data_IF_091291703083
#
_entry.id   IF_091291703083
#
_cell.length_a   1.000
_cell.length_b   1.000
_cell.length_c   1.000
_cell.angle_alpha   90.00
_cell.angle_beta   90.00
_cell.angle_gamma   90.00
#
_symmetry.space_group_name_H-M   'P 1'
#
loop_
_entity.id
_entity.type
_entity.pdbx_description
1 polymer ?
#
# COMPACT_ATOMS: atom_id res chain seq x y z
N UNK A 1 -3.30 -5.53 14.92
CA UNK A 1 -4.20 -5.55 13.34
C UNK A 1 -5.44 -5.07 13.27
N UNK A 2 -5.79 -4.15 12.57
CA UNK A 2 -5.02 -3.09 11.95
C UNK A 2 -3.68 -3.00 12.05
N UNK A 3 -2.61 -2.07 11.30
CA UNK A 3 -1.69 -1.48 11.53
C UNK A 3 -1.39 -0.35 11.69
N UNK A 4 -2.14 0.78 12.95
CA UNK A 4 -2.21 1.64 13.06
C UNK A 4 -0.96 2.96 12.96
N UNK A 5 -0.83 4.20 12.64
CA UNK A 5 -0.43 5.23 12.74
C UNK A 5 0.43 5.47 14.17
N UNK A 6 -0.73 4.99 15.38
CA UNK A 6 -0.06 4.84 16.47
C UNK A 6 0.94 4.16 17.16
N UNK A 7 1.30 2.82 16.60
CA UNK A 7 1.68 1.66 16.51
C UNK A 7 3.70 2.56 16.48
N UNK A 8 3.67 1.61 17.90
CA UNK A 8 5.31 1.96 17.97
C UNK A 8 6.14 0.77 16.10
N UNK A 9 7.20 1.98 15.97
CA UNK A 9 7.86 1.24 15.14
C UNK A 9 9.39 2.02 14.87
N UNK A 10 9.75 1.68 16.24
CA UNK A 10 11.52 1.82 16.24
C UNK A 10 11.86 0.14 16.16
N UNK A 11 11.12 -0.68 15.44
CA UNK A 11 12.06 -2.36 15.06
C UNK A 11 11.87 -2.79 14.21
N UNK A 12 12.30 -2.04 13.14
CA UNK A 12 11.90 -2.64 11.67
C UNK A 12 12.80 -3.37 11.16
N UNK A 13 12.26 -4.16 10.38
CA UNK A 13 12.33 -5.93 10.43
C UNK A 13 13.38 -5.79 8.76
N UNK A 14 13.38 -4.81 8.11
CA UNK A 14 13.82 -4.30 7.07
C UNK A 14 14.88 -3.09 6.70
N UNK A 15 15.98 -2.87 5.95
CA UNK A 15 16.85 -1.64 5.72
C UNK A 15 15.69 -0.46 5.65
N UNK A 16 15.21 -0.92 4.34
CA UNK A 16 14.12 -0.25 3.50
C UNK A 16 13.37 -0.03 4.98
N UNK A 17 12.20 -0.61 5.56
CA UNK A 17 11.66 0.08 6.81
C UNK A 17 12.06 0.99 7.57
N UNK A 18 13.54 0.86 8.11
CA UNK A 18 14.71 2.02 8.40
C UNK A 18 14.48 3.37 8.15
N UNK A 19 15.19 3.39 6.68
CA UNK A 19 15.22 4.22 5.81
C UNK A 19 14.42 5.24 5.85
N UNK A 20 12.56 4.65 5.49
CA UNK A 20 11.78 4.77 5.86
C UNK A 20 10.91 5.83 7.14
N UNK A 21 11.10 5.04 7.83
CA UNK A 21 11.27 6.00 9.49
C UNK A 21 12.25 6.64 9.66
N UNK A 22 13.58 6.85 9.32
CA UNK A 22 14.50 7.62 9.08
C UNK A 22 13.57 9.07 8.05
N UNK A 23 12.96 8.45 6.75
CA UNK A 23 12.29 10.00 6.40
C UNK A 23 11.66 10.54 7.45
N UNK A 24 10.51 9.77 8.68
CA UNK A 24 9.53 10.86 9.17
C UNK A 24 9.93 11.38 10.04
N UNK A 25 11.58 11.13 10.77
CA UNK A 25 12.25 11.50 11.56
C UNK A 25 12.98 13.16 11.12
N UNK A 26 13.28 12.63 10.05
CA UNK A 26 13.79 14.18 9.10
C UNK A 26 13.01 15.15 9.22
N UNK A 27 11.66 14.64 8.67
CA UNK A 27 10.45 15.31 8.15
C UNK A 27 9.39 16.22 9.30
N UNK A 28 9.80 15.26 10.53
CA UNK A 28 9.37 16.01 12.00
C UNK A 28 10.47 17.24 12.78
N UNK A 29 11.69 16.91 12.36
CA UNK A 29 13.03 17.90 12.56
C UNK A 29 12.50 19.01 11.67
N UNK A 30 12.56 19.22 10.19
CA UNK A 30 12.54 20.02 9.84
C UNK A 30 11.31 20.83 9.77
N UNK A 31 9.98 20.37 10.14
CA UNK A 31 8.61 21.23 10.36
C UNK A 31 8.84 21.58 12.16
N UNK A 32 9.62 20.98 12.57
CA UNK A 32 9.92 21.52 14.12
C UNK A 32 10.92 22.93 14.34
N UNK A 33 12.09 23.23 13.62
CA UNK A 33 12.76 23.67 13.17
C UNK A 33 12.61 25.21 12.30
N UNK A 34 11.54 24.73 11.54
CA UNK A 34 11.53 25.75 10.40
C UNK A 34 9.95 25.89 9.90
N UNK A 35 9.58 24.97 10.51
CA UNK A 35 7.72 25.16 10.35
C UNK A 35 7.13 24.79 9.03
N UNK A 36 7.82 23.83 8.54
CA UNK A 36 7.60 23.30 6.72
C UNK A 36 6.44 22.42 7.43
N UNK A 37 5.38 22.64 6.66
CA UNK A 37 3.86 21.52 6.98
C UNK A 37 4.85 20.01 6.42
N UNK A 38 4.55 18.92 6.91
CA UNK A 38 5.03 18.11 6.17
C UNK A 38 4.19 16.61 6.38
N UNK A 39 3.10 15.84 5.72
CA UNK A 39 2.46 15.31 5.05
C UNK A 39 3.06 13.79 4.95
N UNK A 40 2.98 12.64 6.05
CA UNK A 40 3.87 11.47 5.61
C UNK A 40 2.92 10.75 5.54
N UNK A 41 3.11 9.48 4.25
CA UNK A 41 2.07 8.76 3.31
C UNK A 41 2.72 7.26 3.77
N UNK A 42 2.39 6.22 4.62
CA UNK A 42 2.57 5.25 4.89
C UNK A 42 1.49 4.26 3.80
N UNK A 43 2.25 3.65 2.82
CA UNK A 43 1.71 3.16 1.35
C UNK A 43 1.64 1.72 2.06
N UNK A 44 0.40 0.98 1.67
CA UNK A 44 0.39 -0.24 1.41
C UNK A 44 0.57 -0.69 0.16
N UNK A 45 0.11 -2.13 -0.15
CA UNK A 45 0.66 -1.99 -1.60
C UNK A 45 -0.94 -2.12 -3.02
N UNK A 46 0.04 -0.79 -3.81
CA UNK A 46 -0.58 -0.63 -4.53
C UNK A 46 -0.37 -1.09 -6.05
N UNK A 47 -1.37 -1.15 -6.78
CA UNK A 47 -1.85 -1.84 -8.09
C UNK A 47 -2.40 -1.40 -9.20
N UNK A 48 -2.21 -1.80 -10.32
CA UNK A 48 -2.84 -1.06 -11.33
C UNK A 48 -2.19 -0.63 -12.60
N UNK A 49 -2.22 -0.43 -14.14
CA UNK A 49 -1.72 -0.03 -14.95
C UNK A 49 -0.18 0.91 -14.39
N UNK A 50 0.53 0.76 -15.52
CA UNK A 50 2.00 0.95 -15.41
C UNK A 50 2.46 0.69 -13.79
N UNK A 51 2.35 -0.28 -13.48
CA UNK A 51 2.55 -1.19 -11.99
C UNK A 51 3.92 -1.69 -12.45
N UNK A 52 4.88 -1.45 -11.09
CA UNK A 52 6.40 -2.15 -11.40
C UNK A 52 6.50 -3.77 -11.84
N UNK A 53 7.23 -4.01 -12.59
CA UNK A 53 7.68 -5.79 -12.69
C UNK A 53 7.96 -6.40 -11.89
N UNK A 54 8.70 -5.83 -10.60
CA UNK A 54 9.07 -6.96 -9.43
C UNK A 54 7.60 -6.77 -8.47
N UNK A 55 6.43 -6.44 -8.85
CA UNK A 55 5.27 -6.91 -7.52
C UNK A 55 4.66 -7.71 -8.78
N UNK A 56 3.52 -8.52 -7.45
CA UNK A 56 2.81 -9.90 -7.36
C UNK A 56 2.26 -9.90 -8.26
N UNK A 57 1.00 -8.74 -8.90
CA UNK A 57 0.36 -8.70 -9.92
C UNK A 57 0.66 -8.67 -11.43
N UNK A 58 2.30 -7.95 -11.76
CA UNK A 58 2.73 -7.80 -12.66
C UNK A 58 3.51 -9.13 -13.21
N UNK A 59 4.31 -10.21 -11.96
CA UNK A 59 4.98 -11.81 -11.98
C UNK A 59 3.83 -12.24 -12.31
N UNK A 60 2.68 -12.47 -12.13
CA UNK A 60 1.35 -13.42 -11.95
C UNK A 60 1.06 -13.34 -13.36
N UNK A 61 0.77 -12.43 -14.05
CA UNK A 61 0.06 -11.74 -14.79
C UNK A 61 0.79 -12.14 -16.76
N UNK A 62 2.57 -12.06 -16.07
CA UNK A 62 3.14 -12.56 -17.36
C UNK A 62 3.41 -14.00 -17.29
N UNK A 63 3.88 -14.58 -15.95
CA UNK A 63 3.86 -15.53 -15.98
C UNK A 63 2.24 -16.91 -16.52
N UNK A 64 1.34 -16.78 -16.18
CA UNK A 64 0.15 -16.92 -16.63
C UNK A 64 0.12 -16.71 -18.06
N UNK A 65 0.32 -15.29 -18.54
CA UNK A 65 0.34 -15.32 -19.96
C UNK A 65 1.29 -16.11 -20.67
N UNK A 66 2.41 -16.30 -19.90
CA UNK A 66 3.57 -17.31 -20.85
C UNK A 66 3.26 -19.17 -20.68
N UNK A 67 2.33 -19.01 -19.68
CA UNK A 67 2.05 -20.79 -19.33
C UNK A 67 3.66 -20.83 -18.01
N UNK A 68 4.43 -19.93 -17.55
CA UNK A 68 5.25 -20.62 -16.67
C UNK A 68 4.08 -20.40 -15.12
N UNK A 69 4.61 -21.03 -14.18
CA UNK A 69 4.49 -21.37 -12.76
C UNK A 69 4.76 -20.05 -12.21
N UNK A 70 3.28 -20.17 -10.97
CA UNK A 70 3.60 -19.08 -10.35
C UNK A 70 3.65 -19.19 -8.80
N UNK A 71 4.77 -19.10 -7.75
CA UNK A 71 5.05 -18.92 -6.45
C UNK A 71 4.20 -18.30 -6.00
N UNK A 72 3.37 -19.55 -5.09
CA UNK A 72 2.13 -18.92 -4.55
C UNK A 72 2.33 -19.18 -2.90
N UNK A 73 2.66 -18.16 -1.57
CA UNK A 73 3.77 -18.63 -0.63
C UNK A 73 2.02 -18.16 0.45
N UNK A 74 2.67 -18.81 1.63
CA UNK A 74 1.75 -19.42 2.42
C UNK A 74 0.80 -20.27 2.07
N UNK A 75 0.87 -21.41 0.80
CA UNK A 75 -0.29 -21.75 0.53
C UNK A 75 -1.77 -20.86 0.13
N UNK A 76 -1.67 -19.77 -0.27
CA UNK A 76 -2.32 -19.17 -0.52
C UNK A 76 -3.14 -18.27 0.01
N UNK A 77 -2.52 -18.46 1.49
CA UNK A 77 -3.63 -18.04 2.51
C UNK A 77 -2.95 -16.60 2.92
N UNK A 78 -2.22 -15.90 2.45
CA UNK A 78 -1.51 -14.66 2.25
C UNK A 78 -3.01 -13.78 2.12
N UNK A 79 -2.91 -12.59 3.31
CA UNK A 79 -4.19 -11.54 3.12
C UNK A 79 -2.80 -10.50 3.10
N UNK A 80 -3.48 -9.56 1.44
CA UNK A 80 -2.53 -8.18 1.57
C UNK A 80 -3.69 -6.91 1.29
N UNK A 81 -3.42 -5.66 1.55
CA UNK A 81 -4.30 -4.72 1.45
C UNK A 81 -4.09 -4.05 0.10
N UNK A 82 -4.84 -4.31 -0.86
CA UNK A 82 -4.54 -4.07 -2.40
C UNK A 82 -5.36 -2.81 -2.87
N UNK A 83 -4.46 -1.39 -2.91
CA UNK A 83 -5.27 -0.21 -3.18
C UNK A 83 -5.11 -0.44 -4.61
N UNK A 84 -6.17 0.26 -5.11
CA UNK A 84 -5.91 0.61 -7.06
C UNK A 84 -5.12 1.78 -7.18
N UNK A 85 -4.29 2.17 -8.13
CA UNK A 85 -3.43 3.58 -8.02
C UNK A 85 -4.55 4.26 -8.24
N UNK A 86 -5.83 4.19 -8.90
CA UNK A 86 -6.48 5.78 -9.31
C UNK A 86 -7.19 6.11 -8.03
N UNK A 87 -7.24 5.27 -6.87
CA UNK A 87 -7.69 5.47 -5.61
C UNK A 87 -6.79 6.49 -4.95
N UNK A 88 -5.56 5.49 -5.04
CA UNK A 88 -4.07 6.38 -4.59
C UNK A 88 -3.92 7.76 -5.40
N UNK A 89 -4.25 7.68 -6.53
CA UNK A 89 -3.59 9.03 -6.75
C UNK A 89 -4.77 10.16 -6.18
N UNK A 90 -6.11 9.84 -5.98
CA UNK A 90 -6.95 10.82 -5.95
C UNK A 90 -6.91 11.31 -4.06
N UNK A 91 -6.37 9.97 -3.04
CA UNK A 91 -5.57 10.58 -2.29
C UNK A 91 -4.93 11.48 -1.74
N UNK A 92 -4.07 11.55 -2.89
CA UNK A 92 -2.67 12.09 -2.92
C UNK A 92 -3.13 13.69 -3.74
N UNK A 93 -3.93 13.50 -4.39
CA UNK A 93 -4.63 15.25 -5.00
C UNK A 93 -5.16 15.76 -3.94
N UNK A 94 -6.08 15.23 -3.19
CA UNK A 94 -7.16 15.75 -1.80
C UNK A 94 -6.01 16.40 -0.65
N UNK A 95 -5.34 15.24 -0.73
CA UNK A 95 -4.35 15.76 0.65
C UNK A 95 -3.41 17.20 0.73
N UNK A 96 -2.83 17.35 -0.64
CA UNK A 96 -2.01 18.32 -0.66
C UNK A 96 -2.86 19.66 -0.81
N UNK A 97 -4.08 19.88 -0.56
CA UNK A 97 -4.40 21.14 -0.11
C UNK A 97 -5.24 21.33 1.34
N UNK A 98 -4.48 20.05 2.30
CA UNK A 98 -4.94 19.67 4.10
C UNK A 98 -3.62 19.82 4.75
N UNK A 99 -2.87 20.75 4.68
CA UNK A 99 -1.41 20.96 5.14
C UNK A 99 -1.38 21.16 6.86
N UNK A 100 -1.02 20.33 7.62
CA UNK A 100 -0.58 20.26 8.95
C UNK A 100 -1.01 21.37 9.39
N UNK A 101 -1.19 21.38 10.47
CA UNK A 101 -1.36 23.17 11.13
C UNK A 101 -0.43 22.79 12.14
N UNK A 102 -0.17 23.67 13.36
CA UNK A 102 0.63 23.54 14.57
C UNK A 102 -0.80 23.25 15.36
N UNK A 103 0.25 22.84 16.32
CA UNK A 103 -0.62 22.02 17.29
C UNK A 103 -0.25 22.16 19.06
N UNK A 104 -0.21 23.45 19.77
CA UNK A 104 0.41 24.25 20.90
C UNK A 104 0.23 23.23 21.88
N UNK A 105 -1.06 22.30 21.89
CA UNK A 105 -1.63 21.81 23.19
C UNK A 105 -1.30 20.26 22.78
N UNK A 106 -0.06 19.32 21.80
CA UNK A 106 0.50 18.14 22.01
C UNK A 106 0.84 18.09 23.07
N UNK A 107 1.18 17.10 23.45
CA UNK A 107 2.37 16.02 24.33
C UNK A 107 3.02 14.95 23.83
N UNK A 108 4.08 14.49 24.33
CA UNK A 108 5.04 13.28 24.13
C UNK A 108 4.00 12.34 24.67
N UNK A 109 3.41 12.64 26.09
CA UNK A 109 2.75 11.62 27.33
C UNK A 109 1.10 11.17 26.76
N UNK A 110 0.66 12.49 25.82
CA UNK A 110 -0.97 12.22 25.60
C UNK A 110 -0.78 12.17 24.39
N UNK A 111 -0.34 12.66 23.28
CA UNK A 111 -0.45 12.78 22.23
C UNK A 111 0.09 12.09 21.10
N UNK A 112 -1.01 12.04 20.09
CA UNK A 112 -1.02 10.89 19.07
C UNK A 112 0.36 11.28 18.31
N UNK A 113 0.93 9.61 18.45
CA UNK A 113 2.26 9.49 17.68
C UNK A 113 1.99 10.12 15.84
N UNK A 114 1.33 9.74 15.68
CA UNK A 114 1.25 10.59 13.82
C UNK A 114 1.60 11.87 13.52
N UNK A 115 1.28 12.41 15.06
CA UNK A 115 1.23 14.29 15.21
C UNK A 115 2.67 14.36 15.79
N UNK A 116 2.37 16.02 16.07
CA UNK A 116 3.62 16.93 16.89
C UNK A 116 2.91 17.99 16.94
N UNK A 117 3.47 18.73 18.08
CA UNK A 117 3.73 20.32 18.38
C UNK A 117 3.51 20.89 16.95
N UNK A 118 4.80 20.62 16.06
CA UNK A 118 5.21 20.99 14.89
C UNK A 118 4.16 20.92 13.56
N UNK A 119 3.91 21.18 12.76
CA UNK A 119 3.06 21.19 11.58
C UNK A 119 3.60 20.28 10.81
N UNK A 120 2.93 18.98 11.55
CA UNK A 120 3.54 17.52 11.06
C UNK A 120 2.35 16.55 11.58
N UNK A 121 2.30 15.44 10.20
CA UNK A 121 1.32 14.63 10.42
C UNK A 121 1.47 13.39 9.77
N UNK A 122 1.18 12.22 10.25
CA UNK A 122 1.56 10.77 9.55
C UNK A 122 0.06 10.18 9.16
N UNK A 123 -0.02 9.63 7.91
CA UNK A 123 -1.66 8.49 7.93
C UNK A 123 -0.76 7.16 6.81
N UNK A 124 -1.27 6.49 7.09
CA UNK A 124 -1.74 5.25 6.58
C UNK A 124 -2.71 5.50 5.47
N UNK A 125 -2.13 5.25 4.07
CA UNK A 125 -3.10 4.93 2.86
C UNK A 125 -3.25 3.80 2.19
N UNK A 126 -4.09 2.92 2.23
CA UNK A 126 -4.75 1.53 1.73
C UNK A 126 -6.01 1.40 1.47
N UNK A 127 -6.39 0.01 1.50
CA UNK A 127 -7.78 0.22 1.14
C UNK A 127 -8.75 -0.78 2.23
N UNK A 128 -7.95 -1.10 3.24
CA UNK A 128 -8.42 -1.48 4.49
C UNK A 128 -9.62 -3.14 4.18
N UNK A 129 -9.34 -3.14 3.07
CA UNK A 129 -10.00 -4.92 3.30
C UNK A 129 -9.27 -5.83 2.85
N UNK A 130 -8.45 -6.49 3.27
CA UNK A 130 -7.24 -7.70 3.08
C UNK A 130 -7.61 -8.68 1.95
N UNK A 131 -7.29 -8.77 1.30
CA UNK A 131 -7.93 -9.35 0.30
C UNK A 131 -6.76 -10.58 -0.24
N UNK A 132 -7.25 -12.35 -0.13
CA UNK A 132 -6.65 -13.04 -0.16
C UNK A 132 -6.00 -13.03 -1.45
N UNK A 133 -4.73 -13.70 -1.87
CA UNK A 133 -3.35 -13.91 -2.67
C UNK A 133 -4.58 -14.52 -3.80
N UNK A 134 -4.97 -15.89 -3.54
CA UNK A 134 -6.08 -16.95 -4.18
C UNK A 134 -6.95 -15.84 -4.91
N UNK A 135 -7.52 -14.91 -4.57
CA UNK A 135 -8.65 -13.92 -5.49
C UNK A 135 -8.16 -12.89 -6.08
N UNK A 136 -6.53 -12.88 -5.85
CA UNK A 136 -5.89 -11.69 -6.78
C UNK A 136 -5.31 -12.60 -7.96
N UNK A 137 -5.61 -14.22 -7.40
CA UNK A 137 -4.71 -15.06 -9.16
C UNK A 137 -5.82 -15.57 -9.75
N UNK A 138 -7.39 -15.96 -8.83
CA UNK A 138 -8.64 -15.61 -10.05
C UNK A 138 -9.16 -14.55 -10.87
N UNK A 139 -8.90 -13.07 -10.07
CA UNK A 139 -9.11 -12.07 -10.59
C UNK A 139 -8.25 -12.34 -11.95
N UNK A 140 -6.97 -12.42 -12.07
CA UNK A 140 -6.22 -12.30 -13.23
C UNK A 140 -6.56 -13.25 -13.98
N UNK A 141 -6.83 -15.29 -13.42
CA UNK A 141 -6.79 -15.80 -14.62
C UNK A 141 -8.21 -15.29 -15.41
N UNK A 142 -9.65 -15.17 -14.82
CA UNK A 142 -10.39 -14.06 -15.39
C UNK A 142 -10.24 -13.35 -16.39
N UNK A 143 -9.51 -12.28 -16.07
CA UNK A 143 -8.68 -11.00 -17.06
C UNK A 143 -8.07 -11.59 -18.14
N UNK A 144 -7.25 -12.56 -18.17
CA UNK A 144 -6.59 -13.37 -19.19
C UNK A 144 -7.15 -14.65 -19.82
N UNK A 145 -8.34 -15.02 -19.47
CA UNK A 145 -8.52 -16.32 -19.67
C UNK A 145 -7.76 -17.33 -19.51
N UNK A 146 -6.80 -17.87 -18.71
CA UNK A 146 -6.09 -18.86 -18.78
C UNK A 146 -5.94 -18.80 -17.53
N UNK A 147 -5.73 -20.38 -17.18
CA UNK A 147 -5.36 -20.82 -16.04
C UNK A 147 -3.68 -20.85 -14.96
N UNK A 148 -3.74 -20.44 -14.01
CA UNK A 148 -2.64 -20.08 -13.27
C UNK A 148 -2.10 -21.53 -12.92
N UNK A 149 -0.36 -21.82 -13.52
CA UNK A 149 0.29 -23.15 -12.88
C UNK A 149 0.78 -22.71 -11.52
N UNK A 150 0.18 -23.14 -10.38
CA UNK A 150 0.35 -22.46 -9.16
C UNK A 150 1.34 -23.71 -8.37
N UNK A 151 2.44 -22.86 -8.08
CA UNK A 151 3.44 -23.47 -7.54
C UNK A 151 3.38 -23.22 -5.61
N UNK A 152 3.00 -23.95 -5.07
CA UNK A 152 2.49 -23.59 -3.56
C UNK A 152 3.49 -23.90 -2.68
N UNK A 153 3.87 -22.62 -2.08
CA UNK A 153 5.53 -22.59 -1.01
C UNK A 153 4.81 -22.72 0.38
N UNK A 154 6.14 -23.36 1.29
CA UNK A 154 6.04 -22.54 2.77
C UNK A 154 6.10 -21.22 2.59
N UNK A 155 5.84 -20.38 3.78
CA UNK A 155 5.79 -19.00 4.23
C UNK A 155 7.27 -18.86 4.51
N UNK A 156 7.96 -17.60 3.49
CA UNK A 156 9.10 -17.25 4.05
C UNK A 156 9.44 -16.17 5.54
N UNK A 157 10.59 -16.52 6.16
CA UNK A 157 11.28 -16.11 7.31
C UNK A 157 10.71 -14.62 7.34
N UNK A 158 10.17 -13.94 8.13
CA UNK A 158 9.93 -12.36 7.76
C UNK A 158 8.78 -12.04 6.98
N UNK A 159 7.94 -12.87 6.21
CA UNK A 159 6.28 -12.97 5.67
C UNK A 159 5.42 -12.63 7.22
N UNK A 160 4.34 -12.00 6.78
CA UNK A 160 3.24 -11.48 7.79
C UNK A 160 2.09 -12.19 6.31
N UNK A 161 1.15 -12.37 7.59
CA UNK A 161 0.16 -13.54 7.04
C UNK A 161 -1.04 -12.51 6.63
N UNK A 162 -1.07 -11.53 7.56
CA UNK A 162 -2.18 -10.46 6.87
C UNK A 162 -1.40 -9.26 7.04
N UNK A 163 -1.24 -8.43 6.16
CA UNK A 163 -1.51 -6.90 6.45
C UNK A 163 -2.29 -6.25 5.66
N UNK A 164 -3.29 -5.19 6.50
CA UNK A 164 -4.11 -4.60 6.52
C UNK A 164 -4.01 -3.15 7.22
N UNK A 165 -3.76 -1.80 6.70
CA UNK A 165 -3.88 -0.22 7.56
C UNK A 165 -5.28 -0.26 8.21
N UNK A 166 -5.04 0.47 8.76
CA UNK A 166 -6.11 1.30 9.53
C UNK A 166 -6.14 3.06 9.18
N UNK A 167 -6.88 3.23 8.40
CA UNK A 167 -7.06 4.46 7.14
C UNK A 167 -7.76 5.22 7.70
N UNK A 168 -8.47 4.88 8.71
CA UNK A 168 -9.85 5.61 9.13
C UNK A 168 -9.86 7.83 9.62
N UNK A 169 -8.26 7.84 9.90
CA UNK A 169 -7.81 9.08 9.84
C UNK A 169 -7.70 9.78 8.69
N UNK A 170 -7.50 8.82 8.15
CA UNK A 170 -7.11 9.53 6.41
C UNK A 170 -8.50 10.21 5.67
N UNK A 171 -9.40 8.54 5.54
CA UNK A 171 -10.20 8.90 5.05
C UNK A 171 -11.53 9.91 4.88
N UNK A 172 -11.30 10.06 6.87
CA UNK A 172 -11.92 10.88 7.47
C UNK A 172 -11.58 12.52 6.83
N UNK A 173 -10.22 12.66 6.94
CA UNK A 173 -9.23 13.91 7.26
C UNK A 173 -9.36 14.39 5.33
N UNK A 174 -9.32 13.53 3.89
CA UNK A 174 -9.87 13.56 2.94
C UNK A 174 -10.71 13.40 2.46
N UNK A 175 -12.09 13.21 3.76
CA UNK A 175 -13.65 12.79 2.70
C UNK A 175 -13.74 11.78 1.29
N UNK A 176 -12.79 10.64 1.41
CA UNK A 176 -12.92 9.76 0.51
C UNK A 176 -12.48 8.32 0.63
N UNK A 177 -13.27 7.63 0.74
CA UNK A 177 -12.49 6.02 0.65
C UNK A 177 -12.62 5.14 -0.51
N UNK A 178 -11.31 4.52 -0.76
CA UNK A 178 -11.31 3.67 -1.82
C UNK A 178 -12.70 2.66 -2.35
N UNK A 179 -12.55 2.62 -3.44
CA UNK A 179 -13.78 2.07 -3.77
C UNK A 179 -13.33 0.88 -4.82
N UNK A 180 -12.30 1.26 -5.29
CA UNK A 180 -12.07 0.02 -7.02
C UNK A 180 -12.26 -1.60 -6.65
N UNK A 181 -12.83 -2.34 -7.00
CA UNK A 181 -12.90 -3.56 -6.99
C UNK A 181 -11.81 -4.21 -7.75
N UNK A 182 -11.36 -5.62 -6.70
CA UNK A 182 -9.90 -5.89 -6.87
C UNK A 182 -10.02 -6.40 -8.23
N UNK A 183 -11.02 -6.84 -9.27
CA UNK A 183 -11.68 -7.89 -10.34
C UNK A 183 -11.32 -6.21 -11.00
N UNK A 184 -11.76 -5.14 -10.83
CA UNK A 184 -11.96 -4.18 -12.16
C UNK A 184 -10.34 -3.53 -12.24
N UNK A 185 -9.52 -3.23 -10.91
CA UNK A 185 -8.58 -2.98 -10.99
C UNK A 185 -7.84 -4.00 -11.60
N UNK A 186 -7.98 -5.59 -11.83
CA UNK A 186 -6.92 -6.26 -12.43
C UNK A 186 -6.98 -6.41 -13.86
N UNK A 187 -8.26 -6.18 -14.23
CA UNK A 187 -9.13 -6.08 -15.62
C UNK A 187 -7.99 -5.00 -16.21
N UNK A 188 -8.33 -3.58 -15.93
CA UNK A 188 -7.44 -2.58 -16.01
C UNK A 188 -6.11 -2.87 -16.46
N UNK A 189 -5.61 -3.73 -15.37
CA UNK A 189 -4.34 -3.82 -15.51
C UNK A 189 -3.36 -4.94 -17.02
N UNK A 190 -4.60 -5.94 -17.00
CA UNK A 190 -4.31 -6.82 -18.10
C UNK A 190 -4.48 -6.03 -19.62
N UNK A 191 -5.73 -5.43 -19.20
CA UNK A 191 -5.79 -4.59 -20.70
C UNK A 191 -4.67 -3.84 -21.17
N UNK A 192 -4.35 -2.86 -20.26
CA UNK A 192 -3.08 -2.15 -20.29
C UNK A 192 -1.50 -3.19 -20.40
N UNK A 193 -1.65 -4.02 -20.03
CA UNK A 193 -0.16 -4.94 -20.25
C UNK A 193 -0.18 -5.67 -21.86
N UNK A 194 -1.62 -5.94 -21.87
CA UNK A 194 -1.66 -6.50 -23.28
C UNK A 194 -1.11 -5.24 -24.45
N UNK A 195 -2.15 -4.15 -23.99
CA UNK A 195 -1.78 -3.33 -24.95
C UNK A 195 -0.49 -2.51 -25.06
N UNK A 196 0.44 -2.93 -24.25
CA UNK A 196 1.89 -2.49 -23.86
C UNK A 196 2.59 -3.31 -24.70
N UNK A 197 2.48 -4.63 -24.05
CA UNK A 197 3.71 -5.45 -24.50
C UNK A 197 3.11 -6.28 -26.01
N UNK A 198 2.29 -6.00 -26.38
CA UNK A 198 1.88 -6.55 -27.81
C UNK A 198 2.36 -5.45 -28.83
N UNK A 199 3.03 -4.70 -28.60
CA UNK A 199 4.00 -3.44 -29.30
C UNK A 199 5.29 -3.75 -29.53
N UNK A 200 6.25 -4.91 -28.71
CA UNK A 200 7.10 -5.83 -28.90
C UNK A 200 7.17 -7.28 -29.54
#
# INVERSE_FOLDING_TARGET
MPFSPEDGVDHPVSLYAATKKANELMSHSYSHLYGIPTTGLRFFTVYGPWGRPDMALFLFTKAILNGEPIKVFNYGKMKRDFTYIDDIVEGIIRIQAKAPQTKPDWSDTAGARSESSAPYKLFNIGNSQPVELERLICAIEAATGKKAIRDYQPIQPGDVEATFADVEDFERHIDFVPATPIEQGVQSFVDWYRAYYQNE
#
